data_IF_966009605700
#
_entry.id   IF_966009605700
#
_cell.length_a   1.000
_cell.length_b   1.000
_cell.length_c   1.000
_cell.angle_alpha   90.00
_cell.angle_beta   90.00
_cell.angle_gamma   90.00
#
_symmetry.space_group_name_H-M   'P 1'
#
loop_
_entity.id
_entity.type
_entity.pdbx_description
1 polymer ?
#
# COMPACT_ATOMS: atom_id res chain seq x y z
N UNK A 1 15.08 14.01 80.35
CA UNK A 1 14.25 14.52 79.45
C UNK A 1 15.15 15.26 78.14
N UNK A 2 15.66 14.74 76.97
CA UNK A 2 16.03 15.57 75.72
C UNK A 2 15.26 15.42 74.61
N UNK A 3 14.21 16.57 74.60
CA UNK A 3 13.27 16.37 73.20
C UNK A 3 14.11 16.81 72.22
N UNK A 4 13.93 15.89 71.73
CA UNK A 4 14.55 15.75 70.64
C UNK A 4 13.18 16.18 69.30
N UNK A 5 13.73 17.66 68.76
CA UNK A 5 12.65 18.12 67.97
C UNK A 5 13.98 18.21 66.61
N UNK A 6 13.16 17.26 65.77
CA UNK A 6 13.82 17.26 64.25
C UNK A 6 12.74 17.93 63.43
N UNK A 7 13.49 19.32 63.64
CA UNK A 7 13.39 20.38 62.23
C UNK A 7 13.77 19.98 61.47
N UNK A 8 13.55 19.11 60.42
CA UNK A 8 13.99 19.09 58.53
C UNK A 8 13.34 19.04 57.89
N UNK A 9 11.62 20.12 57.95
CA UNK A 9 10.87 19.98 56.70
C UNK A 9 11.94 21.37 56.12
N UNK A 10 13.07 21.00 55.32
CA UNK A 10 13.19 22.12 54.08
C UNK A 10 11.90 22.08 53.70
N UNK A 11 11.05 23.53 53.66
CA UNK A 11 10.20 23.38 52.53
C UNK A 11 11.29 23.51 51.10
N UNK A 12 11.56 22.71 50.16
CA UNK A 12 12.17 23.26 48.96
C UNK A 12 11.41 24.28 48.34
N UNK A 13 11.51 25.12 48.35
CA UNK A 13 10.59 26.10 47.48
C UNK A 13 11.10 26.05 46.00
N UNK A 14 10.41 25.52 45.01
CA UNK A 14 10.21 24.69 43.87
C UNK A 14 10.12 25.80 42.84
N UNK A 15 10.18 26.31 41.30
CA UNK A 15 10.72 27.72 41.02
C UNK A 15 9.72 26.68 40.15
N UNK A 16 8.99 27.28 39.18
CA UNK A 16 8.73 26.74 37.58
C UNK A 16 9.77 27.04 36.50
N UNK A 17 9.93 26.16 35.37
CA UNK A 17 10.82 26.23 34.99
C UNK A 17 11.00 27.04 33.50
N UNK A 18 9.90 27.39 33.57
CA UNK A 18 9.21 28.24 32.14
C UNK A 18 9.11 29.39 32.74
N UNK A 19 7.79 30.08 33.63
CA UNK A 19 7.78 31.81 33.67
C UNK A 19 8.64 32.08 35.16
N UNK A 20 9.63 31.17 35.85
CA UNK A 20 10.36 31.56 37.10
C UNK A 20 9.41 32.04 38.42
N UNK A 21 8.23 31.61 38.38
CA UNK A 21 7.63 31.66 39.51
C UNK A 21 7.46 30.68 40.57
N UNK A 22 7.72 31.50 42.16
CA UNK A 22 7.57 30.13 42.95
C UNK A 22 6.46 29.29 43.06
N UNK A 23 6.17 27.60 43.24
CA UNK A 23 5.64 27.45 43.14
C UNK A 23 4.86 27.03 44.46
N UNK A 24 3.88 27.11 45.00
CA UNK A 24 3.57 26.76 46.39
C UNK A 24 2.58 25.61 46.58
N UNK A 25 2.72 24.84 47.70
CA UNK A 25 1.91 23.63 47.97
C UNK A 25 2.12 22.48 47.07
N UNK A 26 3.41 22.30 46.44
CA UNK A 26 3.43 21.13 45.81
C UNK A 26 3.09 20.97 44.59
N UNK A 27 2.14 21.94 44.04
CA UNK A 27 1.25 22.37 42.56
C UNK A 27 1.59 21.85 41.71
N UNK A 28 2.77 21.26 41.18
CA UNK A 28 3.17 21.21 40.33
C UNK A 28 3.38 19.91 38.92
N UNK A 29 3.79 20.45 37.97
CA UNK A 29 3.95 19.28 36.83
C UNK A 29 5.07 18.97 36.60
N UNK A 30 5.22 17.48 35.88
CA UNK A 30 6.30 17.25 35.69
C UNK A 30 6.62 16.57 34.05
N UNK A 31 7.30 17.49 33.21
CA UNK A 31 7.34 17.56 31.73
C UNK A 31 8.21 16.11 31.62
N UNK A 32 8.14 15.41 30.57
CA UNK A 32 9.04 14.37 30.08
C UNK A 32 10.34 14.32 30.24
N UNK A 33 10.91 15.93 29.69
CA UNK A 33 11.91 16.15 30.30
C UNK A 33 12.54 16.55 31.05
N UNK A 34 11.89 16.14 32.08
CA UNK A 34 12.40 16.25 33.83
C UNK A 34 12.01 17.76 34.39
N UNK A 35 11.48 18.52 33.25
CA UNK A 35 11.52 20.24 33.75
C UNK A 35 10.07 19.92 34.89
N UNK A 36 10.19 21.11 35.60
CA UNK A 36 9.03 21.50 36.59
C UNK A 36 8.57 22.54 36.21
N UNK A 37 6.76 22.43 35.89
CA UNK A 37 6.11 23.84 35.17
C UNK A 37 4.76 24.03 36.54
N UNK A 38 4.23 25.58 36.87
CA UNK A 38 3.29 25.48 37.29
C UNK A 38 2.53 25.11 36.11
N UNK A 39 0.56 25.30 37.40
CA UNK A 39 -0.53 25.01 36.77
C UNK A 39 -0.89 25.87 35.68
N UNK A 40 -0.30 27.37 35.56
CA UNK A 40 -0.62 28.58 34.77
C UNK A 40 0.24 28.23 33.63
N UNK A 41 1.22 27.24 33.27
CA UNK A 41 2.10 26.94 32.11
C UNK A 41 1.84 25.79 31.81
N UNK A 42 1.08 24.75 32.37
CA UNK A 42 0.84 23.60 32.04
C UNK A 42 -0.35 23.87 31.34
N UNK A 43 -1.64 24.72 31.60
CA UNK A 43 -2.87 25.03 30.88
C UNK A 43 -3.03 25.58 29.52
N UNK A 44 -1.37 26.33 29.73
CA UNK A 44 -1.06 27.62 28.45
C UNK A 44 -0.70 26.64 27.10
N UNK A 45 0.48 26.06 27.76
CA UNK A 45 1.31 25.60 26.69
C UNK A 45 2.10 24.26 26.51
N UNK A 46 0.95 22.98 27.31
CA UNK A 46 1.07 21.57 27.76
C UNK A 46 0.02 20.99 27.94
N UNK A 47 0.67 19.85 27.32
CA UNK A 47 -0.59 18.74 27.32
C UNK A 47 0.12 17.10 28.09
N UNK A 48 -0.63 16.55 28.52
CA UNK A 48 -0.61 14.89 28.91
C UNK A 48 -1.16 13.97 27.70
N UNK A 49 -0.17 13.49 26.82
CA UNK A 49 -0.03 12.45 26.23
C UNK A 49 -1.48 11.73 26.14
N UNK A 50 -2.48 11.14 26.02
CA UNK A 50 -3.48 10.25 25.63
C UNK A 50 -3.13 8.15 26.52
N UNK A 51 -1.94 8.17 24.96
CA UNK A 51 -1.12 7.13 25.37
C UNK A 51 -0.23 6.81 26.38
N UNK A 52 0.69 7.65 26.54
CA UNK A 52 1.70 7.18 27.45
C UNK A 52 1.32 8.06 28.98
N UNK A 53 0.82 8.91 28.80
CA UNK A 53 0.52 9.62 29.96
C UNK A 53 1.59 10.41 30.58
N UNK A 54 2.69 10.90 29.74
CA UNK A 54 3.63 11.95 29.75
C UNK A 54 3.00 13.02 29.45
N UNK A 55 3.60 14.25 29.91
CA UNK A 55 3.72 16.00 29.62
C UNK A 55 4.86 16.36 28.70
N UNK A 56 3.64 16.81 27.28
CA UNK A 56 4.78 17.53 26.63
C UNK A 56 4.24 18.84 26.01
N UNK A 57 5.30 19.59 25.81
CA UNK A 57 5.01 20.50 24.85
C UNK A 57 3.76 20.92 23.85
N UNK A 58 2.62 21.88 23.25
CA UNK A 58 1.46 21.63 22.99
C UNK A 58 2.36 21.98 21.32
N UNK A 59 3.83 22.30 21.00
CA UNK A 59 4.27 22.40 19.79
C UNK A 59 4.33 20.85 19.33
N UNK A 60 4.30 20.03 20.16
CA UNK A 60 4.69 18.10 20.10
C UNK A 60 3.46 17.74 20.12
N UNK A 61 2.60 18.46 19.56
CA UNK A 61 1.58 17.60 20.10
C UNK A 61 0.95 17.15 18.43
N UNK A 62 0.26 15.81 18.69
CA UNK A 62 -0.20 15.17 17.42
C UNK A 62 -1.72 15.32 17.57
N UNK A 63 -2.04 15.64 16.50
CA UNK A 63 -3.72 15.37 16.73
C UNK A 63 -3.99 13.66 15.86
N UNK A 64 -4.92 12.83 16.45
CA UNK A 64 -5.22 12.09 15.53
C UNK A 64 -6.58 11.73 15.55
N UNK A 65 -7.20 10.73 14.43
CA UNK A 65 -8.49 10.44 14.60
C UNK A 65 -9.52 11.85 13.87
N UNK A 66 -8.66 12.44 13.64
CA UNK A 66 -9.26 13.91 13.56
C UNK A 66 -9.71 14.86 14.71
N UNK A 67 -8.30 14.93 15.41
CA UNK A 67 -8.91 15.65 16.82
C UNK A 67 -9.57 15.01 17.76
N UNK A 68 -9.84 13.32 17.55
CA UNK A 68 -10.49 12.30 18.75
C UNK A 68 -9.49 12.64 19.86
N UNK A 69 -8.44 12.50 19.59
CA UNK A 69 -7.20 12.21 20.87
C UNK A 69 -6.15 12.79 20.27
N UNK A 70 -5.18 13.19 21.42
CA UNK A 70 -4.16 13.92 21.56
C UNK A 70 -2.68 13.48 22.06
N UNK A 71 -1.70 13.11 21.06
CA UNK A 71 -0.65 12.51 21.69
C UNK A 71 0.71 12.41 21.21
N UNK A 72 1.73 12.50 21.74
CA UNK A 72 3.29 13.04 21.23
C UNK A 72 3.23 12.21 20.17
N UNK A 73 4.57 12.53 19.58
CA UNK A 73 5.31 12.28 18.32
C UNK A 73 5.54 10.83 18.38
N UNK A 74 6.05 10.03 19.47
CA UNK A 74 6.55 8.79 19.57
C UNK A 74 5.00 7.84 19.80
N UNK A 75 4.48 7.73 20.37
CA UNK A 75 2.87 7.41 20.41
C UNK A 75 2.32 7.32 18.88
N UNK A 76 2.24 8.73 18.62
CA UNK A 76 1.78 8.62 16.80
C UNK A 76 2.33 7.61 16.14
N UNK A 77 3.52 7.85 16.09
CA UNK A 77 4.82 7.02 15.21
C UNK A 77 4.40 4.95 15.21
N UNK A 78 4.37 5.40 16.51
CA UNK A 78 4.27 3.72 17.41
C UNK A 78 2.57 2.71 16.91
N UNK A 79 1.81 3.70 17.41
CA UNK A 79 0.48 3.14 17.89
C UNK A 79 -0.63 3.20 16.52
N UNK A 80 -0.02 4.53 15.73
CA UNK A 80 -1.27 5.44 14.39
C UNK A 80 -0.53 5.15 13.50
N UNK A 81 -0.98 4.75 12.25
CA UNK A 81 -0.82 4.62 11.02
C UNK A 81 -0.97 6.33 10.21
N UNK A 82 -0.10 6.46 9.64
CA UNK A 82 -0.21 8.01 8.74
C UNK A 82 -0.72 7.75 7.39
N UNK A 83 -1.72 8.37 7.10
CA UNK A 83 -2.42 8.37 5.88
C UNK A 83 -1.42 8.95 4.60
N UNK A 84 -1.20 7.79 3.59
CA UNK A 84 -0.17 8.68 2.44
C UNK A 84 -0.47 10.07 1.83
N UNK A 85 -1.75 9.72 1.60
CA UNK A 85 -2.86 11.13 0.91
C UNK A 85 -2.59 12.42 1.68
N UNK A 86 -3.24 11.98 2.85
CA UNK A 86 -3.72 13.90 3.81
C UNK A 86 -2.16 13.84 5.12
N UNK A 87 -1.30 12.85 5.67
CA UNK A 87 -0.63 12.86 5.81
C UNK A 87 -0.86 12.62 7.47
N UNK A 88 -2.17 12.67 7.85
CA UNK A 88 -2.66 12.84 9.33
C UNK A 88 -2.51 11.61 9.96
N UNK A 89 -3.21 10.87 10.77
CA UNK A 89 -2.43 9.83 11.85
C UNK A 89 -4.32 9.36 11.91
N UNK A 90 -4.09 7.79 12.58
CA UNK A 90 -5.09 7.19 12.36
C UNK A 90 -4.74 5.85 12.95
N UNK A 91 -5.99 5.37 13.51
CA UNK A 91 -6.18 4.23 14.00
C UNK A 91 -5.82 2.75 12.90
N UNK A 92 -6.12 1.60 13.45
CA UNK A 92 -6.07 0.89 12.31
C UNK A 92 -7.60 0.42 12.22
N UNK A 93 -8.31 0.96 12.53
CA UNK A 93 -9.83 0.90 12.14
C UNK A 93 -10.05 2.04 11.26
N UNK A 94 -9.38 2.81 10.63
CA UNK A 94 -10.01 4.10 10.17
C UNK A 94 -9.00 4.11 8.88
N UNK A 95 -7.87 3.03 8.68
CA UNK A 95 -7.37 3.00 7.66
C UNK A 95 -7.70 1.99 6.47
N UNK A 96 -7.58 1.73 5.51
CA UNK A 96 -7.49 1.00 4.33
C UNK A 96 -5.28 0.70 4.32
N UNK A 97 -4.48 -0.27 4.28
CA UNK A 97 -3.88 -1.13 3.79
C UNK A 97 -3.97 -2.32 3.32
N UNK A 98 -2.70 -2.24 1.85
CA UNK A 98 -2.56 -3.04 1.07
C UNK A 98 -1.06 -4.03 1.11
N UNK A 99 -0.77 -4.86 0.86
CA UNK A 99 0.53 -6.05 1.08
C UNK A 99 2.12 -4.84 0.43
N UNK A 100 1.96 -3.93 -0.28
CA UNK A 100 2.57 -3.10 -0.85
C UNK A 100 2.96 -1.73 0.11
N UNK A 101 2.27 -1.94 0.95
CA UNK A 101 3.06 -0.77 2.31
C UNK A 101 2.25 0.26 2.26
N UNK A 102 0.90 0.81 1.63
CA UNK A 102 -0.17 2.22 1.03
C UNK A 102 -0.87 2.04 2.34
N UNK A 103 -1.25 3.09 3.00
CA UNK A 103 -2.06 3.36 4.23
C UNK A 103 -2.74 4.36 3.54
N UNK A 104 -4.22 4.63 3.10
CA UNK A 104 -4.89 5.73 3.26
C UNK A 104 -6.21 5.78 4.28
N UNK A 105 -6.57 6.46 4.83
CA UNK A 105 -7.50 6.58 5.46
C UNK A 105 -9.03 6.77 5.20
N UNK A 106 -10.11 6.49 5.63
CA UNK A 106 -11.29 6.18 5.20
C UNK A 106 -11.66 7.21 4.27
N UNK A 107 -11.47 8.62 4.86
CA UNK A 107 -12.66 9.63 3.91
C UNK A 107 -11.49 9.46 2.86
N UNK A 108 -10.14 9.76 2.80
CA UNK A 108 -9.56 9.62 1.54
C UNK A 108 -9.87 8.98 0.36
N UNK A 109 -9.94 7.43 1.13
CA UNK A 109 -10.57 6.83 0.35
C UNK A 109 -11.41 7.13 -0.26
N UNK A 110 -12.59 7.27 0.31
CA UNK A 110 -13.78 7.60 -0.32
C UNK A 110 -14.02 8.88 -1.13
N UNK A 111 -13.23 9.89 -0.86
CA UNK A 111 -13.75 11.26 -1.67
C UNK A 111 -12.24 11.13 -2.50
N UNK A 112 -11.75 10.44 -2.25
CA UNK A 112 -9.87 10.86 -4.14
C UNK A 112 -10.40 9.60 -4.18
N UNK A 113 -11.37 9.12 -4.75
CA UNK A 113 -11.37 8.02 -5.86
C UNK A 113 -10.20 6.49 -5.62
N UNK A 114 -10.13 6.06 -4.59
CA UNK A 114 -9.22 5.27 -4.34
C UNK A 114 -9.60 4.02 -4.25
N UNK A 115 -9.64 2.84 -4.79
CA UNK A 115 -9.85 1.53 -4.91
C UNK A 115 -8.73 0.80 -5.25
N UNK A 116 -9.59 -0.61 -4.07
CA UNK A 116 -8.76 -2.06 -4.51
C UNK A 116 -8.56 -2.72 -5.50
N UNK A 117 -7.62 -3.58 -6.08
CA UNK A 117 -7.29 -3.85 -7.30
C UNK A 117 -7.43 -5.34 -6.73
N UNK A 118 -8.66 -5.99 -7.47
CA UNK A 118 -9.69 -7.12 -7.34
C UNK A 118 -8.41 -8.23 -7.41
N UNK A 119 -7.46 -8.21 -8.10
CA UNK A 119 -6.21 -9.13 -8.06
C UNK A 119 -5.35 -9.42 -7.28
N UNK A 120 -4.46 -8.04 -6.83
CA UNK A 120 -3.38 -8.44 -6.47
C UNK A 120 -3.88 -7.49 -4.87
N UNK A 121 -5.00 -7.14 -4.54
CA UNK A 121 -5.17 -5.99 -3.62
C UNK A 121 -4.31 -4.85 -3.38
N UNK A 122 -3.50 -3.94 -4.56
CA UNK A 122 -3.19 -2.62 -4.57
C UNK A 122 -4.46 -1.73 -4.22
N UNK A 123 -3.86 -0.65 -3.43
CA UNK A 123 -4.96 0.26 -3.15
C UNK A 123 -4.18 1.80 -3.99
N UNK A 124 -5.24 1.89 -4.73
CA UNK A 124 -5.05 2.90 -5.68
C UNK A 124 -5.81 4.12 -6.46
N UNK A 125 -5.44 5.15 -6.96
CA UNK A 125 -6.36 5.76 -7.58
C UNK A 125 -6.64 5.84 -9.76
N UNK A 126 -5.53 4.78 -9.83
CA UNK A 126 -4.75 4.23 -11.61
C UNK A 126 -5.59 2.99 -11.07
N UNK A 127 -6.29 2.33 -10.24
CA UNK A 127 -7.02 1.36 -10.68
C UNK A 127 -8.51 1.91 -11.45
N UNK A 128 -8.81 0.77 -12.59
CA UNK A 128 -10.38 0.79 -13.02
C UNK A 128 -11.04 0.00 -13.04
N UNK A 129 -12.66 0.48 -13.33
CA UNK A 129 -13.36 -0.75 -13.37
C UNK A 129 -13.16 -1.66 -14.64
N UNK A 130 -13.56 -2.58 -14.32
CA UNK A 130 -13.35 -4.17 -15.12
C UNK A 130 -14.61 -4.69 -15.40
N UNK A 131 -15.49 -5.28 -16.51
CA UNK A 131 -16.71 -5.35 -16.69
C UNK A 131 -16.56 -6.83 -16.17
N UNK A 132 -15.32 -7.63 -17.23
CA UNK A 132 -15.26 -9.07 -16.78
C UNK A 132 -14.96 -9.73 -15.25
N UNK A 133 -14.56 -8.76 -14.01
CA UNK A 133 -14.60 -9.18 -13.05
C UNK A 133 -15.44 -8.21 -12.00
N UNK A 134 -16.23 -7.71 -12.67
CA UNK A 134 -17.10 -6.45 -12.28
C UNK A 134 -16.55 -6.05 -10.63
N UNK A 135 -15.41 -5.47 -11.00
CA UNK A 135 -14.44 -4.81 -9.71
C UNK A 135 -13.86 -4.06 -10.66
N UNK A 136 -12.56 -3.46 -9.80
CA UNK A 136 -11.45 -2.50 -9.55
C UNK A 136 -10.33 -3.31 -10.64
N UNK A 137 -9.59 -3.17 -11.58
CA UNK A 137 -8.24 -3.61 -11.65
C UNK A 137 -7.32 -2.76 -11.66
N UNK A 138 -5.71 -2.75 -11.54
CA UNK A 138 -5.10 -1.77 -11.58
C UNK A 138 -4.26 -2.89 -13.10
N UNK A 139 -3.45 -1.47 -13.89
CA UNK A 139 -3.13 -1.73 -15.41
C UNK A 139 -1.78 -2.93 -15.56
N UNK A 140 -1.62 -3.50 -13.93
CA UNK A 140 -0.49 -4.43 -14.26
C UNK A 140 -1.12 -5.66 -13.94
N UNK A 141 -2.31 -5.88 -13.10
CA UNK A 141 -3.26 -6.77 -13.33
C UNK A 141 -4.15 -7.36 -14.38
N UNK A 142 -5.00 -6.36 -15.23
CA UNK A 142 -5.47 -6.18 -16.51
C UNK A 142 -4.09 -6.52 -17.93
N UNK A 143 -2.87 -6.16 -17.45
CA UNK A 143 -1.99 -7.01 -18.91
C UNK A 143 -2.31 -8.62 -18.58
N UNK A 144 -1.83 -8.39 -17.12
CA UNK A 144 -1.51 -9.88 -17.01
C UNK A 144 -2.60 -11.03 -17.52
N UNK A 145 -4.03 -10.76 -16.74
CA UNK A 145 -4.83 -11.12 -17.60
C UNK A 145 -5.21 -11.36 -19.11
N UNK A 146 -4.36 -10.19 -19.88
CA UNK A 146 -4.85 -9.97 -21.29
C UNK A 146 -3.52 -11.23 -21.91
N UNK A 147 -2.54 -10.50 -21.04
CA UNK A 147 -1.12 -12.11 -21.70
C UNK A 147 -1.63 -13.47 -21.26
N UNK A 148 -2.77 -13.39 -19.81
CA UNK A 148 -3.08 -14.78 -19.50
C UNK A 148 -4.27 -15.29 -20.84
N UNK A 149 -4.89 -14.07 -21.53
CA UNK A 149 -5.61 -14.66 -23.06
C UNK A 149 -4.42 -15.15 -23.89
N UNK A 150 -3.65 -15.60 -23.33
CA UNK A 150 -2.57 -16.51 -24.10
C UNK A 150 -3.23 -17.71 -25.23
N UNK A 151 -4.50 -17.75 -24.70
CA UNK A 151 -5.43 -19.00 -25.31
C UNK A 151 -6.22 -18.27 -26.37
N UNK A 152 -6.09 -18.08 -27.24
CA UNK A 152 -6.97 -17.45 -27.93
C UNK A 152 -8.42 -18.70 -28.75
N UNK A 153 -9.40 -18.67 -28.14
CA UNK A 153 -10.55 -19.27 -29.08
C UNK A 153 -10.60 -20.23 -30.10
N UNK A 154 -10.16 -21.39 -30.37
CA UNK A 154 -10.78 -22.21 -31.55
C UNK A 154 -10.73 -21.15 -33.00
N UNK A 155 -11.66 -20.09 -33.09
CA UNK A 155 -11.66 -19.46 -34.09
C UNK A 155 -10.78 -18.25 -34.75
N UNK A 156 -10.11 -18.15 -33.51
CA UNK A 156 -9.25 -17.41 -33.87
C UNK A 156 -8.28 -17.58 -35.16
N UNK A 157 -8.08 -16.18 -35.78
CA UNK A 157 -7.26 -16.30 -37.02
C UNK A 157 -6.46 -15.31 -37.12
N UNK A 158 -5.31 -15.12 -36.82
CA UNK A 158 -4.29 -13.59 -36.88
C UNK A 158 -4.31 -13.31 -38.42
N UNK A 159 -4.19 -12.39 -38.81
CA UNK A 159 -3.79 -11.86 -39.76
C UNK A 159 -2.16 -11.99 -39.99
N UNK A 160 -1.79 -13.09 -41.38
CA UNK A 160 -0.29 -13.27 -40.57
C UNK A 160 0.81 -12.61 -41.66
N UNK A 161 1.92 -12.05 -40.55
CA UNK A 161 2.85 -11.71 -40.92
C UNK A 161 3.80 -12.39 -41.61
N UNK A 162 4.24 -12.01 -43.16
CA UNK A 162 5.27 -13.06 -43.96
C UNK A 162 6.43 -11.94 -43.90
N UNK A 163 7.19 -12.77 -43.45
CA UNK A 163 8.60 -12.57 -43.01
C UNK A 163 9.05 -13.56 -44.16
N UNK A 164 9.77 -12.95 -45.39
CA UNK A 164 10.37 -13.63 -46.25
C UNK A 164 11.87 -13.29 -45.86
N UNK A 165 12.84 -14.36 -46.23
CA UNK A 165 14.09 -14.35 -46.14
C UNK A 165 14.72 -13.84 -47.09
N UNK A 166 15.81 -13.45 -47.08
CA UNK A 166 16.19 -12.80 -48.64
C UNK A 166 16.84 -13.92 -49.35
N UNK A 167 17.52 -14.79 -48.79
CA UNK A 167 17.69 -16.13 -49.50
C UNK A 167 16.24 -17.02 -50.47
N UNK A 168 15.19 -16.76 -49.49
CA UNK A 168 14.08 -17.84 -50.83
C UNK A 168 13.76 -17.07 -51.74
N UNK A 169 14.25 -15.80 -52.33
CA UNK A 169 13.74 -15.12 -53.08
C UNK A 169 14.74 -16.34 -54.90
N UNK A 170 13.62 -16.42 -55.21
CA UNK A 170 14.20 -17.26 -56.41
C UNK A 170 13.95 -16.66 -57.45
N UNK A 171 14.73 -15.87 -58.68
CA UNK A 171 14.98 -15.13 -59.79
C UNK A 171 13.69 -15.61 -60.30
N UNK A 172 12.44 -15.52 -60.47
CA UNK A 172 11.70 -15.75 -61.63
C UNK A 172 10.46 -16.81 -61.23
N UNK A 173 10.42 -16.28 -60.11
CA UNK A 173 8.78 -16.95 -59.00
C UNK A 173 7.76 -15.98 -58.52
N UNK A 174 6.88 -16.28 -59.17
CA UNK A 174 5.89 -14.59 -58.71
C UNK A 174 5.27 -14.75 -57.20
N UNK A 175 5.71 -13.80 -56.29
CA UNK A 175 5.84 -13.84 -55.07
C UNK A 175 3.99 -14.43 -54.37
N UNK A 176 3.40 -14.28 -55.51
CA UNK A 176 1.77 -15.34 -54.79
C UNK A 176 1.82 -16.85 -54.95
N UNK A 177 3.16 -17.03 -55.86
CA UNK A 177 3.51 -18.84 -56.10
C UNK A 177 4.20 -19.00 -54.63
N UNK A 178 4.46 -18.75 -53.80
CA UNK A 178 4.99 -19.44 -52.70
C UNK A 178 4.24 -20.00 -51.63
N UNK A 179 4.25 -20.99 -51.84
CA UNK A 179 3.37 -21.96 -50.51
C UNK A 179 3.70 -21.89 -48.97
N UNK A 180 2.64 -20.78 -48.10
CA UNK A 180 3.16 -20.65 -46.94
C UNK A 180 2.11 -21.56 -46.61
N UNK A 181 2.93 -22.05 -45.32
CA UNK A 181 2.17 -23.35 -44.09
C UNK A 181 2.85 -22.96 -42.83
N UNK A 182 1.51 -23.15 -42.27
CA UNK A 182 1.48 -23.27 -40.96
C UNK A 182 1.87 -24.28 -40.40
N UNK A 183 2.34 -24.77 -39.02
CA UNK A 183 2.94 -25.80 -38.62
C UNK A 183 1.52 -26.01 -37.13
N UNK A 184 0.45 -26.63 -36.89
CA UNK A 184 -0.03 -27.25 -35.90
C UNK A 184 0.45 -27.85 -34.76
N UNK A 185 1.09 -27.63 -33.76
CA UNK A 185 1.74 -29.03 -32.75
C UNK A 185 0.71 -28.76 -31.72
N UNK A 186 0.25 -30.42 -31.52
CA UNK A 186 -0.79 -30.50 -30.53
C UNK A 186 -0.04 -30.73 -29.13
N UNK A 187 -0.24 -30.28 -27.82
CA UNK A 187 0.33 -31.23 -26.41
C UNK A 187 -0.42 -31.80 -25.86
N UNK A 188 -0.96 -33.14 -25.53
CA UNK A 188 -1.64 -33.51 -24.73
C UNK A 188 -1.09 -34.29 -23.41
N UNK A 189 -1.60 -34.03 -22.26
CA UNK A 189 -1.19 -34.57 -20.83
C UNK A 189 0.71 -33.95 -20.50
N UNK A 190 0.28 -32.70 -20.84
CA UNK A 190 1.63 -31.23 -20.03
C UNK A 190 1.04 -31.75 -18.76
N UNK A 191 1.96 -30.88 -18.22
CA UNK A 191 2.08 -29.74 -17.48
C UNK A 191 1.20 -28.59 -17.27
N UNK A 192 0.63 -27.82 -16.68
CA UNK A 192 -0.26 -26.62 -16.69
C UNK A 192 -0.52 -26.24 -17.96
N UNK A 193 -1.37 -26.19 -18.78
CA UNK A 193 -1.58 -25.65 -20.28
C UNK A 193 -0.71 -24.37 -19.97
N UNK A 194 -1.51 -23.63 -18.79
CA UNK A 194 -0.67 -22.08 -18.46
C UNK A 194 0.63 -22.00 -18.98
N UNK A 195 1.55 -22.41 -18.23
CA UNK A 195 2.47 -22.78 -18.21
C UNK A 195 3.52 -22.87 -19.36
N UNK A 196 2.89 -23.74 -20.20
CA UNK A 196 3.50 -23.94 -21.28
C UNK A 196 3.02 -22.66 -22.37
N UNK A 197 1.59 -21.95 -21.90
CA UNK A 197 1.60 -20.61 -22.96
C UNK A 197 2.17 -19.72 -23.28
N UNK A 198 2.65 -19.47 -21.47
CA UNK A 198 3.28 -18.56 -21.29
C UNK A 198 5.10 -18.08 -21.59
N UNK A 199 5.41 -19.82 -21.51
CA UNK A 199 6.91 -19.92 -21.98
C UNK A 199 6.96 -19.64 -23.63
N UNK A 200 6.13 -20.29 -24.22
CA UNK A 200 6.00 -20.21 -25.52
C UNK A 200 6.13 -18.71 -26.26
N UNK A 201 5.19 -18.10 -24.97
CA UNK A 201 4.81 -16.60 -25.22
C UNK A 201 6.18 -15.47 -24.72
N UNK A 202 6.70 -15.91 -23.55
CA UNK A 202 8.00 -15.44 -23.59
C UNK A 202 9.14 -15.19 -24.41
N UNK A 203 8.85 -16.61 -25.62
CA UNK A 203 9.95 -16.80 -26.75
C UNK A 203 9.55 -16.03 -27.45
N UNK A 204 8.93 -14.94 -27.73
CA UNK A 204 8.85 -13.65 -28.63
C UNK A 204 8.88 -13.66 -30.27
N UNK A 205 8.38 -15.49 -30.07
CA UNK A 205 8.38 -16.25 -31.83
C UNK A 205 6.38 -15.52 -32.12
N UNK A 206 6.42 -15.91 -33.80
CA UNK A 206 4.95 -15.52 -34.06
C UNK A 206 4.20 -16.64 -33.89
N UNK A 207 4.37 -17.38 -32.50
CA UNK A 207 3.46 -18.29 -32.43
C UNK A 207 2.37 -17.89 -31.58
N UNK A 208 1.30 -18.63 -31.34
CA UNK A 208 0.25 -18.39 -30.32
C UNK A 208 -0.75 -19.64 -30.10
N UNK A 209 -1.59 -19.61 -28.90
CA UNK A 209 -1.90 -21.10 -28.23
C UNK A 209 -3.16 -20.73 -28.73
N UNK A 210 -4.10 -22.07 -29.25
CA UNK A 210 -5.53 -21.77 -29.22
C UNK A 210 -5.74 -23.03 -28.10
N UNK A 211 -7.27 -22.80 -27.93
CA UNK A 211 -7.79 -24.09 -27.36
C UNK A 211 -8.05 -25.28 -28.53
N UNK A 212 -7.88 -26.36 -28.20
CA UNK A 212 -9.08 -27.51 -29.35
C UNK A 212 -9.97 -28.35 -28.52
N UNK A 213 -11.08 -28.22 -28.72
CA UNK A 213 -12.00 -28.63 -28.33
C UNK A 213 -12.48 -30.00 -28.67
N UNK A 214 -11.25 -30.93 -29.25
CA UNK A 214 -11.39 -32.33 -29.32
C UNK A 214 -9.83 -32.69 -28.22
N UNK A 215 -9.20 -32.00 -27.94
CA UNK A 215 -8.36 -32.61 -26.83
C UNK A 215 -9.09 -33.22 -25.60
N UNK A 216 -8.42 -33.78 -24.34
CA UNK A 216 -9.23 -33.85 -22.96
C UNK A 216 -9.28 -32.43 -22.39
N UNK A 217 -9.77 -31.74 -21.54
CA UNK A 217 -9.76 -30.46 -20.66
C UNK A 217 -8.86 -30.24 -20.12
N UNK A 218 -7.45 -30.99 -20.49
CA UNK A 218 -5.83 -30.24 -20.53
C UNK A 218 -5.11 -30.31 -21.63
N UNK A 219 -5.85 -30.76 -22.53
CA UNK A 219 -4.49 -30.08 -23.80
C UNK A 219 -4.79 -29.01 -25.01
N UNK A 220 -4.32 -28.48 -25.15
CA UNK A 220 -4.07 -27.32 -26.07
C UNK A 220 -3.59 -27.45 -27.24
#
# INVERSE_FOLDING_TARGET
MTMNTNINDVNETRICDDCGCVIENDDYYTTYDGRIICEDCYDSYYFTCEDCGKIFHTDDLISVNRGGSYVCTDCADRYYYRCDDCGEYFSECYVHTDDFGTVICDDCYDYRDYSTCYDCGRISRDNYWNDEVDDYLCGDCERSRNANQAFHEYSYKPEPEFHMCDDEKRDGVDDMAIPYFGVELEIDGGDDHRDVSEDIQALGLPVYCKHDGSLDDEGV
#
